data_IF_854868359793
#
_entry.id   IF_854868359793
#
_cell.length_a   1.000
_cell.length_b   1.000
_cell.length_c   1.000
_cell.angle_alpha   90.00
_cell.angle_beta   90.00
_cell.angle_gamma   90.00
#
_symmetry.space_group_name_H-M   'P 1'
#
loop_
_entity.id
_entity.type
_entity.pdbx_description
1 polymer ?
#
# COMPACT_ATOMS: atom_id res chain seq x y z
N UNK A 1 37.53 -8.52 -25.01
CA UNK A 1 37.25 -7.31 -26.16
C UNK A 1 35.64 -7.21 -25.11
N UNK A 2 35.17 -6.06 -24.61
CA UNK A 2 34.00 -5.90 -23.32
C UNK A 2 33.51 -5.79 -24.18
N UNK A 3 32.26 -6.43 -24.52
CA UNK A 3 30.63 -6.76 -25.05
C UNK A 3 29.41 -6.30 -23.78
N UNK A 4 30.32 -6.15 -22.70
CA UNK A 4 29.91 -5.13 -21.08
C UNK A 4 28.81 -4.30 -21.43
N UNK A 5 29.30 -3.07 -22.73
CA UNK A 5 28.65 -1.97 -23.23
C UNK A 5 27.60 -1.64 -23.70
N UNK A 6 26.94 -2.74 -24.30
CA UNK A 6 25.93 -3.00 -24.99
C UNK A 6 24.83 -2.11 -23.92
N UNK A 7 23.95 -1.11 -24.73
CA UNK A 7 22.94 -0.38 -23.69
C UNK A 7 21.97 -1.64 -23.01
N UNK A 8 21.48 -1.26 -22.06
CA UNK A 8 20.66 -2.56 -21.55
C UNK A 8 19.40 -2.35 -21.77
N UNK A 9 18.61 -3.18 -22.39
CA UNK A 9 16.99 -2.86 -22.44
C UNK A 9 15.91 -2.83 -21.48
N UNK A 10 14.98 -2.22 -21.65
CA UNK A 10 14.16 -2.37 -20.78
C UNK A 10 13.96 -2.93 -19.62
N UNK A 11 14.30 -3.94 -19.37
CA UNK A 11 14.51 -5.72 -18.73
C UNK A 11 15.28 -5.77 -18.31
N UNK A 12 16.21 -4.82 -18.03
CA UNK A 12 17.91 -5.07 -16.84
C UNK A 12 17.30 -4.54 -15.67
N UNK A 13 17.21 -5.68 -14.61
CA UNK A 13 17.12 -5.11 -13.44
C UNK A 13 18.30 -4.81 -12.64
N UNK A 14 18.08 -4.03 -11.43
CA UNK A 14 19.58 -3.30 -10.77
C UNK A 14 20.20 -4.89 -10.09
N UNK A 15 19.37 -5.75 -9.92
CA UNK A 15 20.19 -7.14 -9.55
C UNK A 15 21.05 -7.76 -10.64
N UNK A 16 20.45 -7.25 -12.33
CA UNK A 16 21.45 -7.72 -13.25
C UNK A 16 22.75 -6.91 -13.31
N UNK A 17 22.60 -5.31 -12.85
CA UNK A 17 23.40 -4.43 -13.14
C UNK A 17 24.94 -5.48 -12.12
N UNK A 18 24.44 -5.39 -11.12
CA UNK A 18 24.95 -5.78 -10.30
C UNK A 18 26.19 -6.83 -10.37
N UNK A 19 25.40 -7.67 -10.91
CA UNK A 19 25.76 -9.05 -11.22
C UNK A 19 27.16 -8.76 -12.13
N UNK A 20 26.97 -7.92 -13.11
CA UNK A 20 27.95 -7.25 -14.34
C UNK A 20 29.00 -6.71 -13.63
N UNK A 21 28.34 -5.66 -12.74
CA UNK A 21 29.67 -4.97 -12.00
C UNK A 21 30.88 -5.90 -11.09
N UNK A 22 30.08 -6.99 -10.50
CA UNK A 22 31.11 -7.88 -9.73
C UNK A 22 31.78 -8.46 -10.77
N UNK A 23 31.24 -8.99 -11.95
CA UNK A 23 32.22 -9.82 -13.35
C UNK A 23 33.29 -8.62 -13.23
N UNK A 24 33.59 -7.52 -13.11
CA UNK A 24 34.88 -6.80 -13.41
C UNK A 24 36.49 -6.89 -12.35
N UNK A 25 37.01 -7.93 -12.54
CA UNK A 25 37.89 -7.98 -11.64
C UNK A 25 38.95 -6.65 -11.45
N UNK A 26 38.79 -5.48 -11.11
CA UNK A 26 39.68 -4.39 -11.49
C UNK A 26 41.02 -4.57 -10.69
N UNK A 27 41.11 -5.32 -9.41
CA UNK A 27 41.98 -5.82 -8.52
C UNK A 27 42.93 -6.51 -9.30
N UNK A 28 42.70 -7.64 -9.93
CA UNK A 28 43.61 -8.48 -11.28
C UNK A 28 44.14 -7.43 -12.09
N UNK A 29 43.25 -7.13 -12.63
CA UNK A 29 43.82 -6.02 -13.93
C UNK A 29 45.03 -4.99 -13.76
N UNK A 30 44.87 -4.38 -12.45
CA UNK A 30 45.86 -3.45 -11.60
C UNK A 30 47.11 -4.76 -11.41
N UNK A 31 46.94 -5.61 -10.83
CA UNK A 31 48.11 -6.65 -10.81
C UNK A 31 48.62 -7.05 -12.25
N UNK A 32 48.43 -7.39 -13.19
CA UNK A 32 48.98 -7.16 -14.21
C UNK A 32 49.63 -6.38 -14.90
N UNK A 33 48.72 -5.05 -14.92
CA UNK A 33 49.72 -3.74 -15.32
C UNK A 33 50.90 -3.65 -14.49
N UNK A 34 50.94 -3.63 -12.93
CA UNK A 34 51.98 -3.89 -12.08
C UNK A 34 53.08 -4.93 -12.52
N UNK A 35 52.70 -6.05 -12.76
CA UNK A 35 53.31 -7.33 -12.93
C UNK A 35 54.33 -6.58 -14.62
N UNK A 36 53.72 -6.08 -15.47
CA UNK A 36 53.78 -5.64 -16.74
C UNK A 36 55.50 -4.65 -16.24
N UNK A 37 54.83 -3.92 -15.54
CA UNK A 37 56.09 -2.76 -15.41
C UNK A 37 57.25 -3.32 -14.91
N UNK A 38 57.21 -3.94 -13.84
CA UNK A 38 58.01 -4.90 -13.47
C UNK A 38 58.95 -5.67 -13.94
N UNK A 39 58.36 -6.40 -14.97
CA UNK A 39 59.22 -7.54 -15.83
C UNK A 39 59.65 -6.50 -16.63
N UNK A 40 59.18 -5.25 -17.30
CA UNK A 40 59.96 -4.32 -18.16
C UNK A 40 61.10 -3.69 -17.22
N UNK A 41 60.75 -3.64 -15.70
CA UNK A 41 62.31 -2.48 -15.22
C UNK A 41 63.27 -3.80 -14.87
N UNK A 42 62.94 -5.27 -14.75
CA UNK A 42 63.38 -5.97 -14.62
C UNK A 42 64.57 -6.33 -15.74
N UNK A 43 63.65 -6.18 -17.20
CA UNK A 43 64.82 -6.33 -18.41
C UNK A 43 65.65 -5.49 -18.58
N UNK A 44 65.21 -4.52 -18.36
CA UNK A 44 65.56 -2.87 -18.68
C UNK A 44 67.05 -3.12 -17.90
N UNK A 45 67.50 -3.35 -16.91
CA UNK A 45 68.85 -3.49 -15.84
C UNK A 45 69.52 -4.22 -16.48
N UNK A 46 68.55 -5.36 -16.59
CA UNK A 46 69.46 -6.82 -17.57
C UNK A 46 70.03 -6.54 -18.64
N UNK A 47 70.10 -5.00 -19.39
CA UNK A 47 70.46 -4.99 -20.73
C UNK A 47 70.07 -5.67 -21.86
N UNK A 48 68.52 -5.79 -21.76
CA UNK A 48 67.99 -6.58 -22.62
C UNK A 48 67.48 -5.49 -24.04
N UNK A 49 67.57 -6.18 -25.60
CA UNK A 49 67.73 -5.69 -26.28
C UNK A 49 66.32 -4.34 -26.55
N UNK A 50 66.69 -3.49 -27.12
CA UNK A 50 65.15 -2.35 -27.67
C UNK A 50 64.41 -3.32 -28.17
N UNK A 51 64.81 -3.92 -29.10
CA UNK A 51 62.98 -4.78 -29.61
C UNK A 51 62.19 -5.57 -28.13
N UNK A 52 63.35 -5.89 -27.55
CA UNK A 52 62.22 -6.68 -26.40
C UNK A 52 61.47 -5.56 -25.57
N UNK A 53 62.52 -4.39 -25.19
CA UNK A 53 62.01 -3.54 -24.32
C UNK A 53 60.54 -2.87 -24.89
N UNK A 54 60.44 -2.57 -26.01
CA UNK A 54 59.77 -2.03 -26.97
C UNK A 54 58.28 -3.03 -26.77
N UNK A 55 58.40 -4.17 -27.20
CA UNK A 55 56.95 -5.08 -26.47
C UNK A 55 56.46 -5.55 -25.56
N UNK A 56 57.55 -4.77 -24.21
CA UNK A 56 57.17 -4.92 -22.75
C UNK A 56 56.22 -3.70 -22.62
N UNK A 57 56.73 -2.23 -23.34
CA UNK A 57 55.97 -1.35 -23.56
C UNK A 57 54.42 -1.36 -23.82
N UNK A 58 54.56 -1.84 -24.85
CA UNK A 58 53.45 -2.46 -25.66
C UNK A 58 52.20 -3.17 -25.04
N UNK A 59 53.09 -4.34 -24.32
CA UNK A 59 52.09 -4.85 -23.16
C UNK A 59 51.48 -4.25 -21.94
N UNK A 60 52.58 -3.32 -21.48
CA UNK A 60 52.15 -2.37 -20.51
C UNK A 60 50.60 -0.96 -20.69
N UNK A 61 51.31 -0.67 -22.13
CA UNK A 61 50.16 -0.33 -22.55
C UNK A 61 48.71 -0.78 -22.80
N UNK A 62 49.01 -1.83 -23.14
CA UNK A 62 47.61 -2.73 -23.32
C UNK A 62 46.87 -3.28 -22.05
N UNK A 63 48.00 -3.36 -20.89
CA UNK A 63 47.16 -2.94 -19.29
C UNK A 63 46.56 -2.06 -19.01
N UNK A 64 47.62 -0.73 -19.28
CA UNK A 64 46.84 0.43 -18.84
C UNK A 64 45.92 0.19 -19.13
N UNK A 65 45.18 0.29 -20.78
CA UNK A 65 43.79 0.51 -21.42
C UNK A 65 43.06 -0.52 -20.70
N UNK A 66 43.61 -1.81 -20.60
CA UNK A 66 42.50 -2.59 -19.95
C UNK A 66 42.02 -1.71 -18.40
N UNK A 67 43.03 -1.64 -18.02
CA UNK A 67 42.44 -0.97 -16.27
C UNK A 67 41.48 0.02 -16.32
N UNK A 68 42.23 1.20 -17.38
CA UNK A 68 41.52 2.08 -17.50
C UNK A 68 39.62 2.05 -18.35
N UNK A 69 39.56 1.13 -19.25
CA UNK A 69 38.02 0.95 -19.42
C UNK A 69 37.35 -0.28 -18.58
N UNK A 70 38.06 -1.07 -17.61
CA UNK A 70 37.57 -1.44 -16.56
C UNK A 70 36.65 -0.20 -15.25
N UNK A 71 37.62 0.35 -15.33
CA UNK A 71 37.39 1.29 -14.33
C UNK A 71 35.79 1.93 -14.91
N UNK A 72 36.41 2.95 -16.05
CA UNK A 72 35.23 3.71 -16.80
C UNK A 72 33.95 2.69 -16.46
N UNK A 73 34.07 1.44 -17.06
CA UNK A 73 32.70 1.13 -17.16
C UNK A 73 32.43 0.10 -15.96
N UNK A 74 32.93 0.30 -14.63
CA UNK A 74 32.55 -0.21 -13.28
C UNK A 74 31.66 0.95 -12.70
N UNK A 75 32.67 2.37 -12.83
CA UNK A 75 31.88 3.93 -12.75
C UNK A 75 30.52 3.89 -13.76
N UNK A 76 30.60 3.84 -14.66
CA UNK A 76 28.77 3.79 -15.35
C UNK A 76 28.02 2.84 -15.17
N UNK A 77 28.37 1.36 -14.49
CA UNK A 77 28.08 -0.03 -13.87
C UNK A 77 27.02 0.88 -12.32
N UNK A 78 28.02 1.49 -11.61
CA UNK A 78 27.50 1.78 -10.70
C UNK A 78 26.92 3.08 -10.35
N UNK A 79 26.79 3.71 -11.37
CA UNK A 79 25.42 4.88 -11.70
C UNK A 79 24.50 4.05 -11.91
N UNK A 80 24.31 3.47 -13.16
CA UNK A 80 23.47 3.05 -13.99
C UNK A 80 22.62 2.07 -12.52
N UNK A 81 23.33 1.12 -11.62
CA UNK A 81 22.97 0.98 -10.38
C UNK A 81 21.78 1.34 -9.69
N UNK A 82 22.62 2.61 -8.93
CA UNK A 82 21.73 3.12 -8.25
C UNK A 82 20.51 3.77 -8.97
N UNK A 83 20.78 4.19 -10.02
CA UNK A 83 19.58 4.56 -10.51
C UNK A 83 18.02 3.36 -10.84
N UNK A 84 18.43 2.20 -11.00
CA UNK A 84 17.67 1.26 -11.28
C UNK A 84 16.88 0.87 -10.10
N UNK A 85 17.86 0.82 -8.87
CA UNK A 85 17.66 0.37 -7.42
C UNK A 85 16.57 2.18 -7.17
N UNK A 86 16.56 3.14 -7.61
CA UNK A 86 15.19 3.87 -7.27
C UNK A 86 14.41 3.89 -8.11
N UNK A 87 14.45 3.83 -9.54
CA UNK A 87 13.01 3.56 -10.18
C UNK A 87 12.32 2.16 -10.23
N UNK A 88 13.13 0.99 -9.53
CA UNK A 88 12.34 0.44 -8.89
C UNK A 88 11.56 0.07 -7.62
N UNK A 89 12.25 1.09 -6.30
CA UNK A 89 11.53 1.45 -5.45
C UNK A 89 10.17 2.44 -5.85
N UNK A 90 9.99 3.00 -6.53
CA UNK A 90 9.01 4.08 -7.22
C UNK A 90 8.04 3.08 -7.92
N UNK A 91 8.57 2.11 -8.61
CA UNK A 91 7.57 1.66 -9.33
C UNK A 91 6.96 0.60 -8.54
N UNK A 92 7.89 -0.03 -7.34
CA UNK A 92 6.96 -0.60 -6.35
C UNK A 92 5.86 0.31 -5.56
N UNK A 93 6.29 0.98 -5.33
CA UNK A 93 5.59 2.52 -3.98
C UNK A 93 4.33 2.75 -5.10
N UNK A 94 4.46 2.75 -6.29
CA UNK A 94 3.34 3.01 -7.21
C UNK A 94 2.23 2.30 -7.23
N UNK A 95 2.68 0.89 -7.44
CA UNK A 95 1.61 -0.30 -7.63
C UNK A 95 1.75 -1.03 -6.07
N UNK A 96 2.28 -0.08 -4.88
CA UNK A 96 1.25 -0.72 -3.68
C UNK A 96 0.39 0.20 -4.01
N UNK A 97 0.44 2.10 -3.91
CA UNK A 97 -0.49 2.72 -3.71
C UNK A 97 -1.89 2.13 -4.74
N UNK A 98 -1.31 1.55 -5.86
CA UNK A 98 -2.86 1.81 -6.74
C UNK A 98 -3.69 0.71 -6.21
N UNK A 99 -2.68 -0.95 -5.93
CA UNK A 99 -3.34 -1.62 -5.30
C UNK A 99 -4.32 -1.53 -3.93
N UNK A 100 -3.78 -0.34 -3.01
CA UNK A 100 -4.29 -0.01 -1.73
C UNK A 100 -5.46 1.02 -2.29
N UNK A 101 -5.65 1.61 -3.45
CA UNK A 101 -6.78 2.63 -4.04
C UNK A 101 -7.73 1.60 -4.34
N UNK A 102 -7.36 0.28 -4.97
CA UNK A 102 -8.43 -0.52 -5.78
C UNK A 102 -9.56 -1.04 -4.70
N UNK A 103 -8.41 -1.52 -3.63
CA UNK A 103 -9.12 -2.54 -2.18
C UNK A 103 -9.85 -1.35 -1.42
N UNK A 104 -9.48 0.07 -1.17
CA UNK A 104 -10.01 0.99 -0.60
C UNK A 104 -11.60 0.76 -1.69
N UNK A 105 -11.60 1.25 -2.06
CA UNK A 105 -12.26 1.49 -3.24
C UNK A 105 -13.63 0.71 -3.58
N UNK A 106 -13.41 -0.51 -3.99
CA UNK A 106 -14.19 -1.91 -3.84
C UNK A 106 -14.97 -2.17 -2.95
N UNK A 107 -14.20 -1.74 -1.54
CA UNK A 107 -15.21 -2.50 -0.26
C UNK A 107 -15.69 -0.78 0.01
N UNK A 108 -15.46 0.23 -0.63
CA UNK A 108 -16.51 1.59 -0.33
C UNK A 108 -17.42 1.31 -1.00
N UNK A 109 -17.80 1.23 -2.53
CA UNK A 109 -18.19 0.56 -3.36
C UNK A 109 -19.40 -0.73 -2.57
N UNK A 110 -18.71 -1.97 -2.25
CA UNK A 110 -19.80 -2.59 -1.26
C UNK A 110 -20.37 -1.98 0.04
N UNK A 111 -19.60 -1.26 0.50
CA UNK A 111 -20.52 0.02 1.90
C UNK A 111 -22.06 0.06 0.56
N UNK A 112 -21.78 1.28 0.14
CA UNK A 112 -22.55 1.83 -0.58
C UNK A 112 -23.70 1.38 -0.95
N UNK A 113 -23.40 0.23 -2.17
CA UNK A 113 -24.21 -0.61 -2.43
C UNK A 113 -25.11 -1.85 -1.66
N UNK A 114 -24.49 -2.23 -0.71
CA UNK A 114 -24.70 -3.31 -0.02
C UNK A 114 -25.33 -3.23 1.75
N UNK A 115 -24.91 -1.50 2.41
CA UNK A 115 -25.21 -1.08 3.59
C UNK A 115 -26.55 -0.67 3.75
N UNK A 116 -27.12 -0.07 2.74
CA UNK A 116 -28.59 0.58 3.29
C UNK A 116 -29.62 0.12 3.62
N UNK A 117 -29.37 -1.25 2.17
CA UNK A 117 -30.71 -2.44 2.82
C UNK A 117 -30.22 -3.44 3.83
N UNK A 118 -29.16 -3.49 3.52
CA UNK A 118 -28.99 -4.61 5.33
C UNK A 118 -29.12 -3.33 6.57
N UNK A 119 -28.71 -2.23 6.89
CA UNK A 119 -28.85 -1.10 7.72
C UNK A 119 -31.02 -1.39 7.62
N UNK A 120 -31.48 -1.31 6.83
CA UNK A 120 -33.03 -1.17 6.46
C UNK A 120 -33.37 -2.42 7.18
N UNK A 121 -32.91 -3.68 7.22
CA UNK A 121 -33.38 -4.93 7.17
C UNK A 121 -33.14 -4.89 8.91
N UNK A 122 -32.14 -4.70 9.42
CA UNK A 122 -32.01 -4.68 11.21
C UNK A 122 -32.77 -3.64 12.18
N UNK A 123 -32.72 -2.14 11.09
CA UNK A 123 -33.93 -1.34 11.75
C UNK A 123 -35.11 -1.69 11.26
N UNK A 124 -35.72 -2.58 10.82
CA UNK A 124 -36.75 -3.65 10.88
C UNK A 124 -37.43 -4.29 11.73
N UNK A 125 -36.02 -4.79 12.37
CA UNK A 125 -36.38 -6.08 12.99
C UNK A 125 -36.38 -5.25 14.46
N UNK A 126 -35.46 -4.23 14.69
CA UNK A 126 -35.45 -3.88 15.69
C UNK A 126 -36.81 -2.63 16.39
N UNK A 127 -37.92 -1.93 15.00
CA UNK A 127 -38.85 -1.62 15.19
C UNK A 127 -40.19 -2.52 15.84
N UNK A 128 -40.30 -4.00 14.78
CA UNK A 128 -40.76 -5.01 15.09
C UNK A 128 -40.48 -5.79 16.78
N UNK A 129 -39.13 -5.24 17.36
CA UNK A 129 -39.04 -5.84 18.50
C UNK A 129 -39.77 -5.30 19.44
N UNK A 130 -39.40 -3.62 19.14
CA UNK A 130 -40.21 -2.81 20.29
C UNK A 130 -41.71 -2.64 19.66
N UNK A 131 -42.75 -2.97 18.82
CA UNK A 131 -43.63 -3.15 18.75
C UNK A 131 -44.37 -4.58 19.45
N UNK A 132 -43.28 -5.71 19.31
CA UNK A 132 -43.76 -6.73 20.21
C UNK A 132 -43.92 -6.34 21.76
N UNK A 133 -42.87 -5.84 22.11
CA UNK A 133 -42.58 -5.91 23.63
C UNK A 133 -43.72 -4.25 24.20
N UNK A 134 -44.12 -3.62 23.27
CA UNK A 134 -45.42 -2.65 23.43
C UNK A 134 -47.09 -3.51 23.71
N UNK A 135 -46.95 -4.66 22.88
CA UNK A 135 -48.12 -5.20 23.12
C UNK A 135 -47.77 -6.58 23.46
N UNK A 136 -47.20 -6.76 24.52
CA UNK A 136 -46.86 -7.15 25.71
C UNK A 136 -47.16 -6.63 26.85
N UNK A 137 -46.39 -5.33 26.82
CA UNK A 137 -47.00 -4.35 28.00
C UNK A 137 -47.82 -4.50 28.02
N UNK A 138 -49.23 -3.94 26.81
CA UNK A 138 -50.49 -3.33 27.06
C UNK A 138 -51.16 -4.13 27.39
N UNK A 139 -51.01 -5.89 26.71
CA UNK A 139 -51.81 -7.12 27.44
C UNK A 139 -51.40 -7.35 28.84
N UNK A 140 -50.07 -7.25 29.29
CA UNK A 140 -49.57 -7.36 30.88
C UNK A 140 -50.50 -6.32 32.02
N UNK A 141 -50.74 -4.95 31.53
CA UNK A 141 -51.13 -3.77 31.68
C UNK A 141 -52.94 -4.23 31.80
N UNK A 142 -53.62 -4.63 31.14
CA UNK A 142 -54.82 -5.03 30.57
C UNK A 142 -55.25 -6.73 32.20
N UNK A 143 -54.16 -7.25 32.25
CA UNK A 143 -54.42 -8.79 32.99
C UNK A 143 -54.15 -9.02 34.17
N UNK A 144 -53.27 -7.93 34.70
CA UNK A 144 -52.76 -7.82 36.06
C UNK A 144 -54.38 -7.36 36.94
N UNK A 145 -55.08 -6.63 36.12
CA UNK A 145 -56.53 -6.14 36.75
C UNK A 145 -57.69 -7.28 36.58
N UNK A 146 -57.55 -8.73 36.16
CA UNK A 146 -58.02 -9.93 35.88
C UNK A 146 -57.92 -10.89 37.43
N UNK A 147 -59.26 -11.19 37.98
CA UNK A 147 -59.55 -12.23 38.79
C UNK A 147 -58.84 -13.63 38.01
N UNK A 148 -58.62 -13.86 36.90
CA UNK A 148 -57.95 -15.26 36.31
C UNK A 148 -56.72 -15.39 36.60
N UNK A 149 -56.19 -14.61 37.53
CA UNK A 149 -54.55 -15.02 37.75
C UNK A 149 -53.46 -15.43 36.64
N UNK A 150 -53.85 -15.20 35.43
CA UNK A 150 -52.72 -15.19 34.23
C UNK A 150 -51.48 -15.11 34.56
N UNK A 151 -50.29 -15.92 34.17
CA UNK A 151 -48.87 -15.31 34.62
C UNK A 151 -48.34 -14.28 33.30
N UNK A 152 -47.97 -13.58 33.91
CA UNK A 152 -47.24 -12.24 32.94
C UNK A 152 -46.40 -12.84 31.95
N UNK A 153 -46.69 -12.10 30.55
CA UNK A 153 -46.30 -12.67 29.40
C UNK A 153 -45.05 -11.63 29.43
N UNK A 154 -43.37 -12.58 29.31
CA UNK A 154 -42.20 -11.92 29.00
C UNK A 154 -41.68 -11.35 27.57
N UNK A 155 -41.14 -10.05 27.54
CA UNK A 155 -40.56 -9.48 26.41
C UNK A 155 -40.24 -10.78 25.55
N UNK A 156 -39.90 -9.97 24.37
CA UNK A 156 -38.76 -10.30 23.59
C UNK A 156 -37.35 -10.21 23.69
N UNK A 157 -37.50 -9.30 24.36
CA UNK A 157 -35.67 -9.03 25.33
C UNK A 157 -35.64 -10.44 25.77
N UNK A 158 -36.35 -10.48 26.94
CA UNK A 158 -36.55 -11.35 28.05
C UNK A 158 -36.51 -12.92 27.11
N UNK A 159 -37.15 -13.18 26.28
CA UNK A 159 -37.25 -14.50 25.63
C UNK A 159 -35.84 -14.97 24.72
N UNK A 160 -35.02 -13.68 24.66
CA UNK A 160 -33.52 -14.09 23.45
C UNK A 160 -32.51 -14.17 24.71
N UNK A 161 -32.90 -12.67 25.68
CA UNK A 161 -31.31 -12.42 26.30
C UNK A 161 -31.69 -13.00 27.85
N UNK A 162 -32.90 -12.87 28.04
CA UNK A 162 -33.22 -13.33 30.02
C UNK A 162 -32.41 -14.37 30.34
N UNK A 163 -31.59 -15.37 29.70
CA UNK A 163 -30.60 -16.33 29.92
C UNK A 163 -29.18 -15.67 29.98
N UNK A 164 -28.60 -14.90 29.60
CA UNK A 164 -27.52 -14.23 28.97
C UNK A 164 -27.18 -13.12 29.16
N UNK A 165 -27.80 -11.77 30.03
CA UNK A 165 -27.72 -10.18 29.82
C UNK A 165 -28.49 -10.53 32.00
N UNK A 166 -27.96 -9.73 32.74
CA UNK A 166 -28.73 -8.94 33.94
C UNK A 166 -29.66 -8.12 33.50
N UNK A 167 -29.70 -6.82 32.57
CA UNK A 167 -29.93 -6.51 32.29
C UNK A 167 -30.17 -6.33 30.43
N UNK A 168 -31.63 -7.23 29.76
CA UNK A 168 -31.83 -7.34 28.78
C UNK A 168 -31.70 -6.18 27.63
N UNK A 169 -30.78 -6.74 26.99
CA UNK A 169 -30.65 -5.63 25.97
C UNK A 169 -32.13 -5.57 24.50
N UNK A 170 -32.67 -4.08 24.05
CA UNK A 170 -33.26 -4.14 23.07
C UNK A 170 -32.43 -3.95 22.08
N UNK A 171 -32.70 -4.63 20.37
CA UNK A 171 -31.96 -4.02 19.70
C UNK A 171 -32.16 -2.55 19.06
N UNK A 172 -33.25 -2.21 19.62
CA UNK A 172 -33.71 -0.80 19.32
C UNK A 172 -32.61 0.22 19.94
N UNK A 173 -31.70 -0.42 21.32
CA UNK A 173 -31.35 0.57 22.41
C UNK A 173 -30.15 0.11 21.73
N UNK A 174 -29.86 -1.08 21.46
CA UNK A 174 -28.11 -1.48 21.20
C UNK A 174 -27.54 -1.22 19.91
N UNK A 175 -28.28 -1.21 18.89
CA UNK A 175 -28.12 -0.31 17.53
C UNK A 175 -28.20 0.81 17.19
N UNK A 176 -26.80 1.55 16.54
CA UNK A 176 -26.77 2.62 15.88
C UNK A 176 -26.33 2.38 14.58
N UNK A 177 -27.21 2.71 13.82
CA UNK A 177 -26.65 2.73 11.80
C UNK A 177 -26.75 4.16 11.59
N UNK A 178 -25.97 4.19 10.62
CA UNK A 178 -25.28 5.83 10.30
C UNK A 178 -26.33 5.45 8.88
N UNK A 179 -27.05 7.27 8.86
CA UNK A 179 -27.71 7.02 7.20
C UNK A 179 -26.25 7.05 6.05
N UNK A 180 -26.79 6.28 5.42
CA UNK A 180 -26.36 6.27 3.79
C UNK A 180 -26.95 5.78 2.92
N UNK A 181 -27.01 6.93 1.39
CA UNK A 181 -27.91 7.03 0.69
C UNK A 181 -29.46 6.89 0.44
N UNK A 182 -30.19 6.12 0.49
CA UNK A 182 -31.61 6.19 1.09
C UNK A 182 -31.94 5.92 2.25
N UNK A 183 -30.92 4.99 3.41
CA UNK A 183 -31.38 4.90 4.33
C UNK A 183 -31.00 5.77 5.16
N UNK A 184 -31.74 6.74 6.14
CA UNK A 184 -31.96 7.37 6.94
C UNK A 184 -31.26 7.55 8.03
N UNK A 185 -30.90 6.67 8.57
CA UNK A 185 -30.26 6.59 10.01
C UNK A 185 -30.81 5.77 10.66
N UNK A 186 -30.64 4.46 12.29
CA UNK A 186 -31.20 4.51 12.86
C UNK A 186 -30.67 4.48 14.27
N UNK A 187 -31.41 4.49 15.40
CA UNK A 187 -30.72 4.68 16.71
C UNK A 187 -30.15 6.04 17.20
N UNK A 188 -29.44 6.52 17.64
CA UNK A 188 -27.98 7.58 18.44
C UNK A 188 -27.82 7.94 17.06
N UNK A 189 -27.63 7.19 15.63
CA UNK A 189 -27.03 7.73 15.06
C UNK A 189 -27.70 8.58 13.78
N UNK A 190 -29.03 8.61 14.12
CA UNK A 190 -29.80 9.36 13.81
C UNK A 190 -29.88 11.41 14.06
N UNK A 191 -29.18 11.45 15.38
CA UNK A 191 -28.59 12.63 15.73
C UNK A 191 -27.32 13.32 15.43
N UNK A 192 -26.38 12.50 14.31
CA UNK A 192 -25.47 12.79 14.17
C UNK A 192 -25.24 13.94 12.92
N UNK A 193 -24.90 14.94 13.31
CA UNK A 193 -24.15 16.17 12.64
C UNK A 193 -23.61 15.58 11.29
N UNK A 194 -23.97 15.30 9.85
CA UNK A 194 -23.43 15.94 8.83
C UNK A 194 -22.37 16.72 8.54
N UNK A 195 -20.99 16.25 7.50
CA UNK A 195 -20.30 17.12 7.47
C UNK A 195 -21.00 18.47 6.81
N UNK A 196 -22.06 18.33 5.39
CA UNK A 196 -22.70 18.86 4.78
C UNK A 196 -23.61 20.04 5.98
N UNK A 197 -24.49 19.91 7.19
CA UNK A 197 -24.73 20.18 8.75
C UNK A 197 -23.79 21.09 9.24
N UNK A 198 -22.68 20.43 9.79
CA UNK A 198 -21.67 21.04 10.32
C UNK A 198 -20.93 22.19 9.59
N UNK A 199 -21.03 22.11 7.83
CA UNK A 199 -20.71 23.37 7.42
C UNK A 199 -21.31 24.30 6.92
N UNK A 200 -23.29 24.25 7.13
CA UNK A 200 -23.81 25.12 6.75
C UNK A 200 -24.05 25.54 8.53
N UNK A 201 -23.75 25.17 9.59
CA UNK A 201 -24.26 25.96 10.78
C UNK A 201 -22.93 26.34 11.60
N UNK A 202 -21.90 25.86 11.28
CA UNK A 202 -20.19 25.94 11.74
C UNK A 202 -19.62 26.61 10.72
N UNK A 203 -19.45 26.76 9.64
CA UNK A 203 -18.43 27.02 8.80
C UNK A 203 -17.36 26.34 8.87
N UNK A 204 -17.35 24.76 9.60
CA UNK A 204 -16.23 23.60 9.74
C UNK A 204 -16.29 22.40 8.24
N UNK A 205 -15.59 22.72 7.63
CA UNK A 205 -14.85 21.56 6.95
C UNK A 205 -15.83 21.17 5.74
N UNK A 206 -15.95 22.39 4.87
CA UNK A 206 -17.35 22.35 3.45
C UNK A 206 -17.18 21.01 2.70
N UNK A 207 -18.39 20.99 2.08
CA UNK A 207 -18.75 19.84 1.60
C UNK A 207 -17.45 19.32 0.57
N UNK A 208 -16.98 18.23 0.66
CA UNK A 208 -16.28 17.35 -0.32
C UNK A 208 -16.52 17.76 -1.72
N UNK A 209 -15.97 18.64 -2.57
CA UNK A 209 -16.03 18.19 -3.81
C UNK A 209 -15.74 16.48 -4.31
N UNK A 210 -16.69 15.67 -4.86
CA UNK A 210 -16.62 14.72 -5.31
C UNK A 210 -17.17 14.47 -6.76
N UNK A 211 -16.09 15.40 -7.20
CA UNK A 211 -15.18 15.06 -8.35
C UNK A 211 -13.85 16.36 -9.23
N UNK A 212 -13.23 15.84 -9.65
CA UNK A 212 -12.64 16.95 -10.59
C UNK A 212 -11.07 15.70 -10.74
N UNK A 213 -11.35 14.47 -11.85
CA UNK A 213 -10.76 14.30 -12.45
C UNK A 213 -10.06 14.95 -13.55
N UNK A 214 -9.44 16.11 -13.27
CA UNK A 214 -8.87 17.07 -14.43
C UNK A 214 -7.55 18.10 -13.82
N UNK A 215 -6.71 17.42 -13.28
CA UNK A 215 -5.29 18.37 -13.44
C UNK A 215 -4.83 18.61 -14.53
N UNK A 216 -5.61 19.36 -15.88
CA UNK A 216 -4.96 19.55 -16.55
C UNK A 216 -3.41 20.27 -16.42
N UNK A 217 -2.20 19.67 -16.80
CA UNK A 217 -0.97 20.54 -16.62
C UNK A 217 -1.21 21.71 -17.67
N UNK A 218 -1.19 22.62 -16.60
CA UNK A 218 -0.86 24.47 -17.91
C UNK A 218 0.31 24.55 -17.33
N UNK A 219 1.84 24.27 -18.42
CA UNK A 219 2.36 24.80 -18.49
C UNK A 219 2.06 26.35 -19.03
N UNK A 220 2.66 26.94 -18.29
CA UNK A 220 3.72 28.43 -19.29
C UNK A 220 4.71 28.80 -18.20
#
# INVERSE_FOLDING_TARGET
>A
MFGILKKPTADTSAADIAKARAAIDLPALERALDEAKTRRADRLVAGAPDGELLRLEAAIDTARLAVERAEIAAAELDRRHAAAVEAEKEAAAIKAYRDAVAKRDAVARRIRDEYPGLAAQIAALAKAEAEADAAVDAANETTVDDEAGRPTIQTTAVTIWGGTYSIDPTLRDTVSLLPLGDFEGFGAAGGRLTREDAYVIYGIGGPGHADAGANKRTHV
#
